data_IF_725740522753
#
_entry.id   IF_725740522753
#
_cell.length_a   1.000
_cell.length_b   1.000
_cell.length_c   1.000
_cell.angle_alpha   90.00
_cell.angle_beta   90.00
_cell.angle_gamma   90.00
#
_symmetry.space_group_name_H-M   'P 1'
#
loop_
_entity.id
_entity.type
_entity.pdbx_description
1 polymer ?
#
# COMPACT_ATOMS: atom_id res chain seq x y z
N UNK A 1 10.42 -25.64 -5.36
CA UNK A 1 11.18 -25.03 -4.55
C UNK A 1 11.42 -25.55 -3.39
N UNK A 2 12.67 -25.52 -2.60
CA UNK A 2 12.90 -25.82 -1.34
C UNK A 2 12.49 -24.57 -0.39
N UNK A 3 11.76 -24.63 0.21
CA UNK A 3 10.87 -23.35 1.26
C UNK A 3 12.14 -22.19 2.09
N UNK A 4 13.16 -22.68 1.97
CA UNK A 4 14.16 -22.26 2.95
C UNK A 4 15.44 -20.80 1.78
N UNK A 5 15.26 -21.28 0.66
CA UNK A 5 15.97 -20.71 -0.37
C UNK A 5 15.24 -18.94 -1.02
N UNK A 6 16.13 -18.53 -1.31
CA UNK A 6 15.38 -17.75 -2.38
C UNK A 6 15.24 -18.21 -3.65
N UNK A 7 13.84 -17.75 -4.55
CA UNK A 7 13.55 -18.05 -6.28
C UNK A 7 14.74 -17.97 -6.61
N UNK A 8 15.45 -16.72 -6.83
CA UNK A 8 16.46 -16.34 -7.67
C UNK A 8 17.53 -16.45 -6.28
N UNK A 9 18.58 -17.11 -6.85
CA UNK A 9 19.38 -17.24 -6.16
C UNK A 9 20.26 -16.15 -5.76
N UNK A 10 20.09 -15.17 -4.14
CA UNK A 10 21.52 -14.72 -3.63
C UNK A 10 21.80 -14.90 -2.33
N UNK A 11 23.08 -14.46 -2.05
CA UNK A 11 23.68 -14.87 -0.83
C UNK A 11 24.65 -13.64 0.30
N UNK A 12 24.31 -13.95 1.26
CA UNK A 12 24.85 -12.56 1.97
C UNK A 12 26.09 -12.55 1.67
N UNK A 13 26.70 -11.31 1.47
CA UNK A 13 27.67 -10.85 0.56
C UNK A 13 27.76 -10.27 -0.93
N UNK A 14 27.09 -10.86 -1.96
CA UNK A 14 26.47 -10.33 -2.95
C UNK A 14 26.05 -9.13 -3.13
N UNK A 15 26.77 -8.40 -4.37
CA UNK A 15 26.02 -6.98 -4.37
C UNK A 15 25.15 -7.33 -6.28
N UNK A 16 24.16 -6.39 -6.36
CA UNK A 16 23.60 -6.68 -7.23
C UNK A 16 23.56 -4.86 -7.98
N UNK A 17 23.16 -5.30 -8.90
CA UNK A 17 23.05 -3.61 -9.75
C UNK A 17 21.83 -3.54 -10.58
N UNK A 18 21.41 -2.15 -10.65
CA UNK A 18 20.19 -1.76 -11.21
C UNK A 18 20.20 -0.14 -11.67
N UNK A 19 19.72 -0.60 -13.24
CA UNK A 19 19.32 0.70 -13.52
C UNK A 19 18.44 1.81 -12.70
N UNK A 20 18.73 2.77 -12.56
CA UNK A 20 18.59 4.26 -11.60
C UNK A 20 17.82 5.30 -12.88
N UNK A 21 16.26 5.23 -12.98
CA UNK A 21 15.81 6.09 -14.08
C UNK A 21 16.13 7.48 -12.95
N UNK A 22 16.17 7.74 -11.89
CA UNK A 22 15.90 9.05 -11.47
C UNK A 22 17.69 9.76 -11.41
N UNK A 23 18.22 8.43 -11.46
CA UNK A 23 20.05 9.19 -11.56
C UNK A 23 20.28 9.18 -12.95
N UNK A 24 19.66 8.39 -14.00
CA UNK A 24 20.46 8.15 -15.40
C UNK A 24 21.15 7.16 -15.45
N UNK A 25 21.56 6.54 -14.89
CA UNK A 25 22.86 6.24 -14.48
C UNK A 25 22.44 4.06 -13.71
N UNK A 26 23.23 3.50 -13.81
CA UNK A 26 23.70 2.00 -12.95
C UNK A 26 23.52 2.65 -10.95
N UNK A 27 23.25 1.75 -10.53
CA UNK A 27 23.44 1.89 -9.18
C UNK A 27 23.49 -0.07 -8.56
N UNK A 28 24.23 0.71 -6.75
CA UNK A 28 24.50 -0.84 -6.43
C UNK A 28 24.09 -1.15 -4.95
N UNK A 29 23.93 -1.92 -4.56
CA UNK A 29 23.36 -2.67 -3.45
C UNK A 29 24.43 -3.92 -3.13
N UNK A 30 24.36 -3.77 -1.47
CA UNK A 30 24.84 -5.14 -1.29
C UNK A 30 23.68 -6.38 -0.43
N UNK A 31 24.20 -7.15 -0.41
CA UNK A 31 22.86 -8.37 0.54
C UNK A 31 23.73 -8.62 1.91
N UNK A 32 23.65 -7.80 2.56
CA UNK A 32 24.11 -8.08 4.19
C UNK A 32 23.38 -8.90 5.12
N UNK A 33 22.26 -9.57 4.75
CA UNK A 33 21.67 -10.63 5.62
C UNK A 33 20.17 -11.41 4.57
N UNK A 34 20.28 -12.62 4.72
CA UNK A 34 18.82 -13.47 4.79
C UNK A 34 18.24 -14.31 5.75
N UNK A 35 16.64 -14.03 5.49
CA UNK A 35 16.47 -14.75 6.55
C UNK A 35 15.21 -15.17 6.16
N UNK A 36 15.77 -16.92 6.22
CA UNK A 36 14.09 -17.78 5.79
C UNK A 36 13.11 -17.52 6.10
N UNK A 37 12.94 -17.68 7.69
CA UNK A 37 11.60 -17.35 8.60
C UNK A 37 10.80 -16.31 7.88
N UNK A 38 11.33 -14.76 7.84
CA UNK A 38 10.35 -13.76 7.41
C UNK A 38 10.51 -13.92 5.36
N UNK A 39 11.22 -15.11 4.86
CA UNK A 39 11.23 -14.84 3.41
C UNK A 39 12.15 -13.48 3.00
N UNK A 40 13.52 -12.59 4.22
CA UNK A 40 13.73 -11.22 3.26
C UNK A 40 15.10 -11.57 3.41
N UNK A 41 15.65 -10.36 2.48
CA UNK A 41 17.14 -9.99 2.24
C UNK A 41 16.97 -8.96 2.72
N UNK A 42 18.20 -8.57 4.00
CA UNK A 42 18.78 -7.14 4.10
C UNK A 42 19.58 -6.39 3.06
N UNK A 43 19.43 -5.53 2.97
CA UNK A 43 19.62 -4.44 1.27
C UNK A 43 19.99 -3.29 1.72
N UNK A 44 21.82 -3.27 1.48
CA UNK A 44 22.07 -2.11 2.25
C UNK A 44 22.62 -1.23 0.41
N UNK A 45 21.92 -0.47 0.22
CA UNK A 45 22.26 0.71 -0.99
C UNK A 45 23.46 1.17 -1.03
N UNK A 46 24.62 0.95 -1.69
CA UNK A 46 25.98 2.25 -1.85
C UNK A 46 25.92 3.40 -2.60
N UNK A 47 26.88 3.77 -2.08
CA UNK A 47 26.79 5.32 -2.49
C UNK A 47 28.09 5.73 -3.67
N UNK A 48 26.96 4.52 -4.53
CA UNK A 48 27.72 4.59 -5.91
C UNK A 48 26.86 4.96 -6.96
N UNK A 49 27.30 5.31 -8.14
CA UNK A 49 26.18 5.35 -9.55
C UNK A 49 27.43 5.44 -10.51
N UNK A 50 27.01 5.03 -11.62
CA UNK A 50 27.92 5.10 -12.66
C UNK A 50 27.45 4.44 -14.23
N UNK A 51 28.24 4.01 -15.40
CA UNK A 51 27.93 3.08 -16.08
C UNK A 51 27.39 1.87 -15.93
N UNK A 52 26.71 0.94 -16.30
CA UNK A 52 26.92 -0.58 -16.28
C UNK A 52 27.77 -1.29 -15.92
N UNK A 53 27.63 -1.68 -14.83
CA UNK A 53 29.01 -2.43 -14.26
C UNK A 53 28.82 -4.02 -14.70
N UNK A 54 29.92 -4.46 -14.84
CA UNK A 54 30.14 -6.19 -15.34
C UNK A 54 30.67 -6.96 -14.46
N UNK A 55 31.54 -6.42 -13.74
CA UNK A 55 31.37 -6.61 -12.04
C UNK A 55 32.25 -5.86 -11.12
N UNK A 56 31.83 -6.54 -9.82
CA UNK A 56 32.11 -5.67 -8.19
C UNK A 56 33.66 -4.67 -8.26
N UNK A 57 34.50 -4.85 -8.84
CA UNK A 57 35.79 -3.97 -9.35
C UNK A 57 35.62 -2.98 -10.46
N UNK A 58 34.64 -2.69 -11.33
CA UNK A 58 33.63 -1.44 -11.68
C UNK A 58 33.25 -0.87 -10.93
N UNK A 59 32.99 -1.01 -9.55
CA UNK A 59 32.18 -0.31 -8.66
C UNK A 59 33.72 0.77 -7.84
N UNK A 60 35.08 0.48 -8.02
CA UNK A 60 35.80 1.26 -7.17
C UNK A 60 35.70 0.87 -5.47
N UNK A 61 36.40 2.02 -4.63
CA UNK A 61 36.12 2.08 -3.52
C UNK A 61 34.44 2.58 -2.95
N UNK A 62 33.69 1.55 -3.06
CA UNK A 62 32.93 2.29 -2.55
C UNK A 62 32.50 1.98 -1.34
N UNK A 63 31.39 2.53 -0.36
CA UNK A 63 30.86 3.15 0.70
C UNK A 63 29.24 2.76 1.29
N UNK A 64 28.23 2.17 2.53
CA UNK A 64 27.33 2.87 2.25
C UNK A 64 26.69 3.75 2.02
N UNK A 65 25.50 3.89 1.75
CA UNK A 65 24.77 5.29 1.37
C UNK A 65 24.13 5.60 3.00
N UNK A 66 24.82 6.54 2.95
CA UNK A 66 24.60 7.38 4.36
C UNK A 66 23.41 8.51 3.54
N UNK A 67 22.39 8.25 4.50
CA UNK A 67 21.33 9.58 4.62
C UNK A 67 21.18 10.87 5.33
N UNK A 68 21.66 12.02 4.33
CA UNK A 68 21.73 12.81 5.93
C UNK A 68 20.53 14.09 4.82
N UNK A 69 19.69 13.55 3.92
CA UNK A 69 18.55 14.63 3.27
C UNK A 69 16.88 14.71 4.24
N UNK A 70 16.67 15.84 4.13
CA UNK A 70 15.67 15.94 5.10
C UNK A 70 15.67 15.90 6.34
N UNK A 71 14.71 14.79 7.13
CA UNK A 71 14.59 14.52 8.70
C UNK A 71 15.88 13.46 9.19
N UNK A 72 16.44 12.86 7.79
CA UNK A 72 17.63 11.57 8.45
C UNK A 72 19.04 12.40 9.02
N UNK A 73 19.08 11.82 10.13
CA UNK A 73 20.26 12.11 10.98
C UNK A 73 21.46 11.24 10.32
N UNK A 74 21.77 10.86 9.43
CA UNK A 74 23.11 10.19 8.75
C UNK A 74 22.95 8.74 8.97
N UNK A 75 21.77 8.21 9.22
CA UNK A 75 21.33 6.61 8.82
C UNK A 75 21.89 6.29 7.71
N UNK A 76 22.11 4.63 7.40
CA UNK A 76 21.92 4.04 6.39
C UNK A 76 20.96 3.62 5.64
N UNK A 77 20.93 3.61 4.23
CA UNK A 77 19.71 3.35 3.42
C UNK A 77 19.82 1.76 3.89
N UNK A 78 19.42 1.43 4.47
CA UNK A 78 19.67 -0.26 4.78
C UNK A 78 18.47 -0.78 5.11
N UNK A 79 17.84 -1.45 4.74
CA UNK A 79 16.58 -2.44 4.67
C UNK A 79 15.93 -4.05 4.36
N UNK A 80 14.83 -4.19 5.02
CA UNK A 80 14.48 -5.57 4.61
C UNK A 80 13.59 -5.35 3.09
N UNK A 81 13.73 -6.37 2.21
CA UNK A 81 12.80 -6.61 1.47
C UNK A 81 12.30 -7.81 1.35
N UNK A 82 11.24 -8.52 0.70
CA UNK A 82 11.44 -9.53 0.13
C UNK A 82 12.48 -10.33 -0.63
N UNK A 83 12.98 -11.39 -0.37
CA UNK A 83 14.26 -12.05 -0.55
C UNK A 83 13.98 -12.09 -2.39
N UNK A 84 13.16 -12.01 -2.95
CA UNK A 84 12.82 -12.00 -4.52
C UNK A 84 13.41 -11.28 -5.13
N UNK A 85 14.81 -11.66 -5.63
CA UNK A 85 15.56 -10.41 -6.20
C UNK A 85 15.04 -10.19 -7.38
N UNK A 86 14.43 -9.07 -7.88
CA UNK A 86 13.76 -8.65 -9.44
C UNK A 86 14.68 -8.56 -10.24
N UNK A 87 14.01 -9.30 -11.34
CA UNK A 87 14.27 -9.37 -12.97
C UNK A 87 15.17 -8.29 -13.37
N UNK A 88 14.91 -6.87 -12.82
CA UNK A 88 15.48 -5.83 -13.36
C UNK A 88 17.15 -5.34 -12.62
N UNK A 89 17.46 -6.43 -11.77
CA UNK A 89 18.73 -6.32 -11.01
C UNK A 89 19.26 -8.01 -11.33
N UNK A 90 20.98 -7.39 -11.47
CA UNK A 90 22.04 -8.51 -12.19
C UNK A 90 22.91 -8.26 -10.70
N UNK A 91 23.31 -10.02 -10.41
CA UNK A 91 23.99 -9.89 -9.35
C UNK A 91 25.61 -9.79 -9.86
N UNK A 92 26.43 -9.14 -9.28
CA UNK A 92 27.60 -8.50 -10.22
C UNK A 92 29.19 -9.10 -9.68
N UNK A 93 29.00 -9.63 -8.63
CA UNK A 93 29.79 -10.70 -7.62
C UNK A 93 29.50 -10.34 -6.17
N UNK A 94 30.79 -9.99 -5.26
CA UNK A 94 30.51 -10.03 -3.86
C UNK A 94 31.43 -9.30 -3.24
N UNK A 95 30.96 -8.92 -1.69
CA UNK A 95 32.01 -8.25 -1.37
C UNK A 95 32.13 -8.31 0.04
N UNK A 96 33.24 -8.13 0.71
CA UNK A 96 33.53 -7.83 2.08
C UNK A 96 31.86 -7.44 2.85
N UNK A 97 31.57 -7.73 3.77
CA UNK A 97 29.75 -6.93 4.49
C UNK A 97 30.61 -5.53 5.00
N UNK A 98 30.18 -4.84 4.60
CA UNK A 98 30.20 -3.28 4.45
C UNK A 98 29.67 -2.78 5.92
N UNK A 99 28.90 -3.66 6.41
CA UNK A 99 28.00 -3.58 7.70
C UNK A 99 27.66 -4.89 7.84
N UNK A 100 27.35 -4.87 9.14
CA UNK A 100 27.28 -6.36 10.06
C UNK A 100 26.00 -6.08 11.15
N UNK A 101 25.94 -4.90 11.44
CA UNK A 101 24.85 -4.63 12.11
C UNK A 101 23.08 -5.12 11.24
N UNK A 102 22.39 -5.26 11.91
CA UNK A 102 20.85 -5.51 11.17
C UNK A 102 19.92 -4.46 10.40
N UNK A 103 19.43 -4.64 9.72
CA UNK A 103 18.25 -3.90 9.39
C UNK A 103 16.86 -3.95 10.20
N UNK A 104 16.87 -2.83 10.89
CA UNK A 104 14.98 -2.92 11.26
C UNK A 104 14.00 -1.88 10.78
N UNK A 105 14.37 -2.16 9.23
CA UNK A 105 13.71 -0.96 7.92
C UNK A 105 12.92 -2.31 7.20
N UNK A 106 11.81 -2.03 6.95
CA UNK A 106 11.42 -2.87 6.22
C UNK A 106 10.70 -2.17 4.86
N UNK A 107 10.66 -2.41 3.94
CA UNK A 107 10.06 -1.70 2.45
C UNK A 107 9.48 -2.98 1.61
N UNK A 108 8.33 -2.58 1.12
CA UNK A 108 7.60 -3.25 -0.26
C UNK A 108 8.15 -3.82 -1.05
N UNK A 109 9.02 -2.83 -1.85
CA UNK A 109 10.13 -2.68 -2.77
C UNK A 109 11.34 -2.63 -2.40
N UNK A 110 12.17 -3.40 -3.44
CA UNK A 110 13.33 -2.96 -3.48
C UNK A 110 13.97 -1.59 -4.03
N UNK A 111 14.66 -1.03 -3.20
CA UNK A 111 15.56 0.86 -4.01
C UNK A 111 15.98 0.43 -5.21
N UNK A 112 15.86 1.67 -6.19
CA UNK A 112 16.38 1.51 -7.10
C UNK A 112 17.17 3.21 -7.10
N UNK A 113 17.75 3.35 -6.26
CA UNK A 113 18.59 4.85 -6.22
C UNK A 113 17.95 5.96 -5.93
N UNK A 114 16.81 5.54 -5.46
CA UNK A 114 16.06 6.81 -5.45
C UNK A 114 16.90 7.72 -3.97
N UNK A 115 16.78 7.18 -3.31
CA UNK A 115 17.82 7.41 -1.89
C UNK A 115 18.67 8.25 -2.26
N UNK A 116 19.44 7.47 -2.87
CA UNK A 116 20.87 8.21 -3.81
C UNK A 116 20.66 9.45 -4.56
N UNK A 117 19.60 9.37 -5.27
CA UNK A 117 19.03 10.41 -6.06
C UNK A 117 18.52 11.95 -5.08
N UNK A 118 18.09 11.86 -4.21
CA UNK A 118 17.46 12.46 -3.28
C UNK A 118 18.94 13.40 -2.31
N UNK A 119 19.53 11.83 -1.92
CA UNK A 119 20.74 12.40 -1.13
C UNK A 119 22.01 13.33 -1.77
N UNK A 120 21.67 12.85 -3.10
CA UNK A 120 22.79 13.76 -4.39
C UNK A 120 22.09 15.40 -4.42
N UNK A 121 20.58 15.01 -4.50
CA UNK A 121 19.95 16.37 -4.68
C UNK A 121 19.98 17.42 -3.60
N UNK A 122 20.61 16.78 -1.96
CA UNK A 122 20.35 17.30 -1.34
C UNK A 122 21.75 18.15 -0.77
N UNK A 123 22.60 17.22 -1.10
CA UNK A 123 24.21 17.62 -1.20
C UNK A 123 24.90 18.48 -2.02
N UNK A 124 24.17 19.04 -3.08
CA UNK A 124 24.02 20.27 -4.47
C UNK A 124 23.89 21.49 -3.77
N UNK A 125 23.24 21.50 -2.56
CA UNK A 125 22.73 22.92 -1.75
C UNK A 125 21.13 22.41 -1.66
N UNK A 126 20.56 22.02 -2.54
CA UNK A 126 18.90 22.23 -3.12
C UNK A 126 18.60 21.70 -1.78
N UNK A 127 17.65 22.21 -1.16
CA UNK A 127 16.75 22.00 0.02
C UNK A 127 15.49 22.25 -0.75
N UNK A 128 14.44 22.25 -1.59
CA UNK A 128 13.87 21.89 -2.55
C UNK A 128 13.41 20.17 -2.42
N UNK A 129 12.29 19.39 -2.33
CA UNK A 129 11.76 18.50 -2.73
C UNK A 129 12.28 17.62 -4.21
N UNK A 130 13.30 16.53 -4.25
CA UNK A 130 13.46 16.19 -5.62
C UNK A 130 12.21 15.86 -5.92
N UNK A 131 11.43 16.15 -7.16
CA UNK A 131 10.48 15.34 -8.02
C UNK A 131 11.26 14.58 -9.03
N UNK A 132 10.76 13.52 -8.96
CA UNK A 132 11.05 12.54 -10.52
C UNK A 132 10.17 13.46 -11.61
N UNK A 133 10.36 13.96 -12.39
CA UNK A 133 9.91 14.93 -13.82
C UNK A 133 8.72 13.28 -14.41
N UNK A 134 9.21 12.43 -14.30
CA UNK A 134 8.61 10.73 -14.73
C UNK A 134 7.21 10.15 -13.90
N UNK A 135 7.46 10.64 -12.34
CA UNK A 135 6.13 10.90 -12.16
C UNK A 135 5.32 11.77 -11.66
N UNK A 136 3.76 11.10 -11.54
CA UNK A 136 2.77 11.56 -11.29
C UNK A 136 2.04 10.95 -10.21
N UNK A 137 1.81 11.77 -9.32
CA UNK A 137 0.55 11.54 -8.50
C UNK A 137 -0.42 12.30 -8.03
N UNK A 138 -1.75 12.08 -8.45
CA UNK A 138 -2.95 12.50 -8.31
C UNK A 138 -4.14 11.79 -7.40
N UNK A 139 -5.33 12.61 -7.70
CA UNK A 139 -6.46 11.76 -7.68
C UNK A 139 -7.08 11.13 -8.66
N UNK A 140 -8.14 10.64 -8.01
CA UNK A 140 -8.98 10.06 -9.53
C UNK A 140 -10.11 10.91 -9.45
N UNK A 141 -10.41 12.41 -9.22
CA UNK A 141 -11.02 13.20 -9.49
C UNK A 141 -10.30 14.35 -10.37
N UNK A 142 -9.27 14.21 -9.97
CA UNK A 142 -7.85 15.41 -11.16
C UNK A 142 -7.72 14.52 -12.08
N UNK A 143 -7.61 12.98 -12.14
CA UNK A 143 -6.94 12.44 -13.31
C UNK A 143 -8.06 12.48 -14.47
N UNK A 144 -9.81 12.60 -13.82
CA UNK A 144 -11.06 12.65 -14.72
C UNK A 144 -11.10 13.80 -14.99
N UNK A 145 -11.15 15.06 -14.22
CA UNK A 145 -10.90 16.45 -14.84
C UNK A 145 -9.68 16.45 -16.28
N UNK A 146 -8.58 16.29 -15.97
CA UNK A 146 -8.09 16.00 -17.11
C UNK A 146 -8.19 15.41 -18.48
N UNK A 147 -9.12 14.34 -18.48
CA UNK A 147 -9.40 13.29 -19.49
C UNK A 147 -10.20 14.25 -20.03
N UNK A 148 -11.22 14.47 -20.08
CA UNK A 148 -11.98 15.80 -20.54
C UNK A 148 -11.16 16.65 -21.45
N UNK A 149 -9.57 16.76 -21.37
CA UNK A 149 -8.60 17.99 -22.33
C UNK A 149 -8.28 16.52 -23.49
N UNK A 150 -8.43 15.30 -23.31
CA UNK A 150 -7.84 14.63 -24.61
C UNK A 150 -6.34 14.31 -24.24
N UNK A 151 -5.46 14.65 -23.08
CA UNK A 151 -4.23 15.03 -23.54
C UNK A 151 -3.59 13.71 -22.80
N UNK A 152 -2.68 13.05 -24.59
CA UNK A 152 -1.67 11.82 -23.77
C UNK A 152 -0.70 12.70 -22.99
N UNK A 153 -0.17 12.07 -21.78
CA UNK A 153 0.47 12.61 -20.91
C UNK A 153 2.21 11.19 -21.50
N UNK A 154 2.50 11.82 -22.53
CA UNK A 154 4.18 10.69 -22.80
C UNK A 154 5.18 11.11 -21.79
N UNK A 155 5.92 10.11 -21.49
CA UNK A 155 7.00 10.42 -20.53
C UNK A 155 6.63 10.01 -19.29
N UNK A 156 5.35 9.94 -18.50
CA UNK A 156 4.93 9.49 -17.56
C UNK A 156 5.17 7.99 -17.09
N UNK A 157 6.47 7.79 -16.67
CA UNK A 157 6.64 6.64 -16.12
C UNK A 157 6.08 5.93 -14.75
N UNK A 158 5.83 6.42 -14.06
CA UNK A 158 5.25 6.10 -12.46
C UNK A 158 4.19 6.65 -12.38
N UNK A 159 2.93 6.38 -11.83
CA UNK A 159 1.51 6.79 -11.81
C UNK A 159 0.59 6.13 -10.36
N UNK A 160 0.54 7.16 -9.37
CA UNK A 160 0.10 6.81 -8.28
C UNK A 160 -1.14 7.82 -8.28
N UNK A 161 -2.58 6.89 -8.58
CA UNK A 161 -4.03 7.37 -8.31
C UNK A 161 -4.10 7.24 -7.26
N UNK A 162 -5.22 8.02 -6.36
CA UNK A 162 -5.52 7.50 -4.66
C UNK A 162 -7.43 7.80 -4.86
N UNK A 163 -7.65 7.59 -4.21
CA UNK A 163 -9.31 8.20 -4.13
C UNK A 163 -10.14 7.64 -4.86
N UNK A 164 -9.82 6.46 -5.96
CA UNK A 164 -10.52 6.13 -6.64
C UNK A 164 -12.11 5.68 -6.27
N UNK A 165 -12.87 5.95 -6.88
CA UNK A 165 -14.04 5.69 -6.80
C UNK A 165 -14.90 4.56 -8.01
N UNK A 166 -14.45 5.10 -9.45
CA UNK A 166 -14.54 4.32 -10.30
C UNK A 166 -13.74 5.22 -10.96
N UNK A 167 -13.02 4.04 -11.89
CA UNK A 167 -11.70 4.52 -12.91
C UNK A 167 -11.89 3.42 -13.97
N UNK A 168 -11.56 3.74 -15.27
CA UNK A 168 -12.10 3.04 -16.60
C UNK A 168 -10.78 3.04 -17.04
N UNK A 169 -9.77 1.71 -17.06
CA UNK A 169 -8.44 1.46 -17.51
C UNK A 169 -7.80 1.73 -18.60
N UNK A 170 -8.98 1.40 -19.41
CA UNK A 170 -9.38 1.92 -20.83
C UNK A 170 -8.49 3.47 -21.38
N UNK A 171 -8.87 4.29 -20.86
CA UNK A 171 -8.66 5.54 -20.65
C UNK A 171 -7.66 5.41 -20.02
N UNK A 172 -7.03 5.07 -18.80
CA UNK A 172 -6.13 5.43 -18.18
C UNK A 172 -4.38 4.63 -19.09
N UNK A 173 -4.79 3.86 -20.03
CA UNK A 173 -3.48 3.07 -20.78
C UNK A 173 -3.55 4.14 -21.88
N UNK A 174 -4.57 4.40 -22.34
CA UNK A 174 -4.50 5.39 -23.70
C UNK A 174 -3.82 6.53 -23.12
N UNK A 175 -4.22 7.15 -22.05
CA UNK A 175 -3.41 8.96 -21.70
C UNK A 175 -1.88 8.09 -21.38
N UNK A 176 -1.35 7.09 -20.97
CA UNK A 176 -0.28 7.35 -20.03
C UNK A 176 0.61 5.53 -20.56
N UNK A 177 0.67 5.16 -21.79
CA UNK A 177 1.08 4.35 -22.45
C UNK A 177 2.74 4.07 -22.14
N UNK A 178 3.35 4.96 -21.53
CA UNK A 178 5.15 5.21 -21.22
C UNK A 178 4.95 4.22 -20.37
N UNK A 179 3.87 3.56 -19.25
CA UNK A 179 4.05 3.69 -17.44
C UNK A 179 4.77 1.86 -17.38
N UNK A 180 6.05 2.28 -16.63
CA UNK A 180 6.50 1.01 -16.03
C UNK A 180 6.30 1.08 -14.59
N UNK A 181 5.65 1.87 -13.70
CA UNK A 181 5.01 1.35 -12.36
C UNK A 181 3.22 2.06 -12.41
N UNK A 182 2.64 1.58 -11.76
CA UNK A 182 0.99 2.18 -11.49
C UNK A 182 0.77 1.57 -9.91
N UNK A 183 0.27 2.42 -9.56
CA UNK A 183 -0.20 2.02 -8.17
C UNK A 183 -1.55 3.12 -8.26
N UNK A 184 -2.91 2.15 -8.15
CA UNK A 184 -4.27 2.45 -7.82
C UNK A 184 -4.45 2.09 -6.47
N UNK A 185 -5.45 3.60 -6.03
CA UNK A 185 -5.81 2.69 -4.68
C UNK A 185 -7.29 3.51 -4.65
N UNK A 186 -7.96 2.99 -3.94
CA UNK A 186 -9.62 3.01 -3.88
C UNK A 186 -10.03 2.95 -2.45
N UNK A 187 -11.43 3.01 -1.93
CA UNK A 187 -11.91 2.57 -0.94
C UNK A 187 -13.03 1.90 -0.94
N UNK A 188 -13.47 0.81 -1.25
CA UNK A 188 -14.01 -0.40 -2.02
C UNK A 188 -14.72 0.26 -3.84
N UNK A 189 -13.51 0.80 -4.26
CA UNK A 189 -13.86 1.82 -5.69
C UNK A 189 -13.73 0.22 -6.68
N UNK A 190 -14.38 0.76 -7.85
CA UNK A 190 -14.57 -0.01 -9.25
C UNK A 190 -13.71 0.43 -10.36
N UNK A 191 -12.57 -0.60 -10.58
CA UNK A 191 -11.92 -0.70 -11.87
C UNK A 191 -12.92 -1.50 -12.90
N UNK A 192 -13.00 -0.76 -14.26
CA UNK A 192 -13.66 -0.77 -15.40
C UNK A 192 -13.09 -1.19 -16.37
N UNK A 193 -12.98 -1.86 -17.14
CA UNK A 193 -12.35 -2.17 -18.31
C UNK A 193 -10.76 -3.25 -18.04
N UNK A 194 -10.50 -3.67 -16.73
CA UNK A 194 -8.93 -4.01 -16.10
C UNK A 194 -8.21 -4.61 -17.16
N UNK A 195 -8.88 -5.34 -18.25
CA UNK A 195 -8.14 -6.35 -18.84
C UNK A 195 -7.19 -5.21 -19.77
N UNK A 196 -7.36 -4.21 -20.14
CA UNK A 196 -6.99 -2.99 -20.60
C UNK A 196 -5.47 -2.90 -20.08
N UNK A 197 -5.18 -3.29 -18.72
CA UNK A 197 -3.81 -3.42 -17.94
C UNK A 197 -2.80 -4.32 -18.70
N UNK A 198 -3.10 -5.44 -19.71
CA UNK A 198 -2.19 -6.36 -20.69
C UNK A 198 -1.54 -5.34 -22.11
N UNK A 199 -2.20 -3.96 -22.06
CA UNK A 199 -1.79 -3.12 -22.86
C UNK A 199 -0.33 -1.95 -22.72
N UNK A 200 0.17 -2.54 -21.40
CA UNK A 200 1.23 -2.00 -20.70
C UNK A 200 2.70 -2.62 -21.19
N UNK A 201 3.13 -2.69 -21.94
CA UNK A 201 4.31 -3.75 -22.16
C UNK A 201 5.64 -3.10 -21.53
N UNK A 202 5.88 -2.30 -20.89
CA UNK A 202 6.62 -1.71 -20.22
C UNK A 202 6.28 -1.85 -18.50
N UNK A 203 5.23 -2.53 -18.33
CA UNK A 203 5.26 -2.38 -16.67
C UNK A 203 5.85 -3.48 -16.17
N UNK A 204 6.74 -2.87 -15.07
CA UNK A 204 7.47 -3.08 -14.09
C UNK A 204 6.75 -3.71 -12.59
N UNK A 205 6.06 -2.93 -12.66
CA UNK A 205 5.29 -2.90 -11.29
C UNK A 205 4.15 -2.27 -10.90
N UNK A 206 3.25 -2.98 -10.29
CA UNK A 206 1.76 -2.71 -10.19
C UNK A 206 1.25 -3.06 -8.80
N UNK A 207 0.53 -2.22 -8.04
CA UNK A 207 -0.16 -1.91 -7.09
C UNK A 207 -1.60 -1.77 -7.06
N UNK A 208 -2.12 -2.39 -6.27
CA UNK A 208 -4.23 -2.44 -6.33
C UNK A 208 -4.53 -2.37 -4.91
N UNK A 209 -4.79 -1.38 -4.21
CA UNK A 209 -5.49 -1.19 -3.35
C UNK A 209 -6.89 -1.23 -2.70
N UNK A 210 -7.74 -1.67 -2.66
CA UNK A 210 -9.31 -1.64 -2.15
C UNK A 210 -10.11 -1.17 -3.48
N UNK A 211 -10.27 -2.20 -4.21
CA UNK A 211 -10.40 -1.50 -6.03
C UNK A 211 -10.74 -3.05 -6.48
N UNK A 212 -12.28 -2.83 -6.69
CA UNK A 212 -12.99 -4.22 -7.16
C UNK A 212 -13.56 -3.92 -8.94
N UNK A 213 -14.51 -5.03 -9.33
CA UNK A 213 -14.86 -4.54 -10.45
C UNK A 213 -14.36 -5.50 -11.78
N UNK A 214 -12.96 -6.45 -11.52
CA UNK A 214 -12.23 -6.84 -11.81
C UNK A 214 -12.96 -8.61 -11.40
N UNK A 215 -12.49 -9.55 -12.26
CA UNK A 215 -12.89 -10.70 -12.51
C UNK A 215 -11.52 -11.57 -12.92
N UNK A 216 -11.91 -13.10 -12.72
CA UNK A 216 -10.45 -13.89 -13.44
C UNK A 216 -9.96 -13.59 -14.77
N UNK A 217 -10.98 -12.97 -15.74
CA UNK A 217 -10.77 -12.46 -17.45
C UNK A 217 -10.13 -11.31 -17.30
N UNK A 218 -9.90 -10.06 -16.56
CA UNK A 218 -9.30 -9.38 -16.27
C UNK A 218 -7.62 -9.58 -15.81
N UNK A 219 -7.22 -10.51 -15.52
CA UNK A 219 -6.04 -10.82 -15.06
C UNK A 219 -4.88 -10.47 -15.86
N UNK A 220 -3.58 -10.18 -15.41
CA UNK A 220 -3.29 -10.26 -16.04
C UNK A 220 -1.81 -10.88 -16.73
N UNK A 221 -1.24 -11.25 -17.47
CA UNK A 221 -1.05 -11.89 -18.75
C UNK A 221 0.72 -12.00 -19.15
N UNK A 222 1.76 -12.31 -18.21
CA UNK A 222 2.91 -12.74 -18.65
C UNK A 222 3.45 -12.13 -20.21
N UNK A 223 2.74 -12.60 -20.70
CA UNK A 223 3.15 -12.67 -22.19
C UNK A 223 2.73 -11.17 -22.79
N UNK A 224 1.78 -10.35 -22.07
CA UNK A 224 1.52 -9.01 -22.54
C UNK A 224 2.34 -7.63 -21.73
N UNK A 225 2.73 -8.08 -20.55
CA UNK A 225 3.78 -7.52 -19.73
C UNK A 225 4.49 -8.44 -19.31
N UNK A 226 5.43 -8.34 -20.35
CA UNK A 226 6.71 -9.39 -20.31
C UNK A 226 8.16 -8.95 -19.31
N UNK A 227 7.53 -7.48 -18.88
CA UNK A 227 8.36 -6.84 -17.92
C UNK A 227 8.51 -6.73 -16.27
N UNK A 228 6.64 -7.05 -15.95
CA UNK A 228 6.53 -7.46 -14.64
C UNK A 228 7.25 -8.17 -13.95
N UNK A 229 7.86 -7.51 -12.53
CA UNK A 229 8.67 -8.03 -11.53
C UNK A 229 8.12 -7.66 -10.14
N UNK A 230 6.96 -6.90 -10.26
CA UNK A 230 6.00 -6.60 -8.86
C UNK A 230 5.18 -6.53 -9.19
N UNK A 231 4.06 -7.46 -8.12
CA UNK A 231 2.64 -6.81 -8.24
C UNK A 231 2.17 -7.23 -6.50
N UNK A 232 1.78 -6.35 -6.06
CA UNK A 232 0.99 -5.89 -5.10
C UNK A 232 -0.60 -5.90 -4.81
N UNK A 233 -1.15 -6.67 -4.68
CA UNK A 233 -2.65 -6.58 -4.38
C UNK A 233 -3.39 -6.63 -2.82
N UNK A 234 -4.11 -5.67 -3.16
CA UNK A 234 -4.69 -5.58 -1.26
C UNK A 234 -6.12 -5.54 -1.62
N UNK A 235 -6.97 -6.16 -0.87
CA UNK A 235 -8.13 -5.92 -1.03
C UNK A 235 -9.12 -5.75 -2.31
N UNK A 236 -9.35 -7.22 -2.91
CA UNK A 236 -9.38 -7.15 -4.27
C UNK A 236 -10.39 -8.12 -4.35
N UNK A 237 -11.15 -8.54 -5.54
CA UNK A 237 -11.83 -9.66 -5.69
C UNK A 237 -11.71 -11.38 -5.87
N UNK A 238 -11.82 -12.23 -4.69
CA UNK A 238 -11.51 -13.34 -5.06
C UNK A 238 -11.09 -14.07 -5.76
N UNK A 239 -11.69 -13.75 -7.10
CA UNK A 239 -11.40 -14.81 -8.56
C UNK A 239 -10.45 -13.82 -9.03
N UNK A 240 -10.33 -12.50 -8.91
CA UNK A 240 -9.52 -12.15 -9.53
C UNK A 240 -7.74 -12.54 -9.06
N UNK A 241 -7.93 -12.26 -7.88
CA UNK A 241 -7.07 -12.64 -6.65
C UNK A 241 -6.32 -14.24 -7.28
N UNK A 242 -7.21 -14.94 -7.51
CA UNK A 242 -6.98 -16.27 -7.43
C UNK A 242 -6.17 -16.75 -9.09
N UNK A 243 -7.15 -16.14 -10.18
CA UNK A 243 -6.20 -15.71 -11.60
C UNK A 243 -5.10 -15.60 -11.19
N UNK A 244 -4.87 -14.21 -10.49
CA UNK A 244 -3.54 -13.54 -10.04
C UNK A 244 -2.35 -14.51 -9.49
N UNK A 245 -2.84 -14.96 -8.70
CA UNK A 245 -1.91 -16.27 -8.08
C UNK A 245 -1.32 -17.64 -9.01
N UNK A 246 -2.46 -18.04 -9.71
CA UNK A 246 -2.06 -19.09 -10.41
C UNK A 246 -1.62 -18.66 -11.64
N UNK A 247 -1.51 -17.41 -12.29
CA UNK A 247 -0.70 -16.93 -13.21
C UNK A 247 0.62 -16.74 -12.56
N UNK A 248 1.13 -16.02 -11.74
CA UNK A 248 2.00 -15.24 -11.57
C UNK A 248 3.19 -16.24 -10.31
N UNK A 249 2.30 -16.48 -9.75
CA UNK A 249 3.66 -17.79 -8.69
C UNK A 249 4.46 -18.81 -9.40
N UNK A 250 4.42 -19.09 -10.35
CA UNK A 250 5.37 -19.65 -11.33
C UNK A 250 6.61 -18.77 -11.53
N UNK A 251 6.02 -17.78 -11.77
CA UNK A 251 7.56 -16.67 -11.90
C UNK A 251 8.37 -16.04 -11.15
N UNK A 252 8.07 -16.77 -9.78
CA UNK A 252 8.54 -16.26 -9.00
C UNK A 252 10.43 -16.56 -9.08
N UNK A 253 10.58 -17.75 -9.78
CA UNK A 253 12.28 -17.75 -10.12
C UNK A 253 12.82 -16.69 -11.33
N UNK A 254 11.87 -16.06 -11.68
CA UNK A 254 12.01 -15.37 -13.20
C UNK A 254 12.43 -14.00 -12.28
N UNK A 255 12.32 -14.05 -10.78
CA UNK A 255 12.45 -12.37 -10.17
C UNK A 255 11.03 -11.95 -10.43
N UNK A 256 9.83 -12.69 -10.37
CA UNK A 256 8.62 -11.46 -9.98
C UNK A 256 8.22 -11.92 -8.57
N UNK A 257 8.07 -10.74 -7.62
CA UNK A 257 7.52 -11.05 -6.17
C UNK A 257 6.00 -10.52 -6.37
N UNK A 258 5.22 -11.47 -5.76
CA UNK A 258 3.69 -11.76 -6.37
C UNK A 258 3.46 -11.53 -4.40
N UNK A 259 2.53 -10.12 -4.15
CA UNK A 259 2.25 -10.13 -3.00
C UNK A 259 0.69 -9.83 -2.87
N UNK A 260 -0.30 -11.27 -2.28
CA UNK A 260 -1.80 -10.79 -2.78
C UNK A 260 -2.43 -11.22 -1.36
N UNK A 261 -3.04 -9.86 -0.81
CA UNK A 261 -3.64 -10.00 0.61
C UNK A 261 -5.14 -9.61 0.60
N UNK A 262 -6.14 -9.58 1.28
CA UNK A 262 -7.29 -8.92 1.51
C UNK A 262 -8.26 -9.60 0.40
N UNK A 263 -8.07 -10.78 -0.11
CA UNK A 263 -8.85 -11.15 -0.76
C UNK A 263 -10.40 -11.33 -0.72
N UNK A 264 -11.68 -10.29 -1.22
CA UNK A 264 -12.98 -10.49 -0.78
C UNK A 264 -13.82 -11.17 -1.85
N UNK A 265 -14.40 -11.71 -1.15
CA UNK A 265 -16.13 -11.98 -2.15
C UNK A 265 -17.32 -10.67 -2.51
N UNK A 266 -17.57 -10.93 -3.43
CA UNK A 266 -18.87 -10.26 -3.63
C UNK A 266 -19.92 -9.42 -2.37
N UNK A 267 -19.87 -10.80 -1.69
CA UNK A 267 -20.87 -11.15 -0.63
C UNK A 267 -20.06 -10.22 0.98
N UNK A 268 -19.29 -10.17 0.74
CA UNK A 268 -18.66 -9.76 1.94
C UNK A 268 -18.61 -8.23 1.31
N UNK A 269 -18.08 -7.94 0.23
CA UNK A 269 -18.14 -6.46 0.00
C UNK A 269 -19.61 -5.40 -0.19
N UNK A 270 -20.73 -6.18 0.14
CA UNK A 270 -21.79 -6.10 -0.45
C UNK A 270 -22.24 -5.75 1.08
N UNK A 271 -21.78 -6.46 2.06
CA UNK A 271 -22.08 -6.61 3.81
C UNK A 271 -21.49 -5.54 4.24
N UNK A 272 -20.40 -5.11 3.94
CA UNK A 272 -19.16 -4.47 4.45
C UNK A 272 -19.24 -2.54 4.06
N UNK A 273 -19.95 -2.48 2.71
CA UNK A 273 -19.66 -1.26 1.94
C UNK A 273 -20.29 -0.26 2.64
N UNK A 274 -20.99 -0.20 3.42
CA UNK A 274 -21.06 1.10 4.92
C UNK A 274 -20.65 0.37 6.10
N UNK A 275 -19.93 -0.09 6.24
CA UNK A 275 -18.83 -0.55 7.33
C UNK A 275 -17.85 0.52 7.63
N UNK A 276 -17.71 1.44 8.33
CA UNK A 276 -16.30 1.94 8.70
C UNK A 276 -15.41 1.17 9.33
N UNK A 277 -15.43 0.08 10.00
CA UNK A 277 -14.33 -0.73 10.84
C UNK A 277 -13.93 -2.03 9.99
N UNK A 278 -14.37 -2.03 8.48
CA UNK A 278 -14.54 -3.15 7.60
C UNK A 278 -12.74 -3.29 7.83
N UNK A 279 -11.98 -2.53 7.75
CA UNK A 279 -10.10 -2.08 7.45
C UNK A 279 -9.51 -3.24 8.65
N UNK A 280 -10.10 -3.10 9.96
CA UNK A 280 -9.88 -4.01 11.25
C UNK A 280 -10.12 -6.06 10.49
N UNK A 281 -10.61 -5.93 9.65
CA UNK A 281 -10.73 -7.32 9.02
C UNK A 281 -9.42 -8.24 8.44
N UNK A 282 -8.78 -8.18 9.49
CA UNK A 282 -7.09 -9.37 9.04
C UNK A 282 -5.77 -8.19 9.49
N UNK A 283 -6.53 -7.33 10.10
CA UNK A 283 -5.05 -6.32 10.76
C UNK A 283 -4.37 -7.30 11.58
N UNK A 284 -3.41 -7.49 12.05
CA UNK A 284 -2.40 -8.36 12.79
C UNK A 284 -2.45 -8.69 14.00
N UNK A 285 -2.72 -7.33 14.91
CA UNK A 285 -3.02 -7.01 16.49
C UNK A 285 -4.08 -7.48 16.49
N UNK A 286 -5.66 -7.44 15.83
CA UNK A 286 -6.86 -7.60 16.16
C UNK A 286 -7.39 -8.83 15.66
N UNK A 287 -7.61 -9.32 17.34
CA UNK A 287 -8.19 -10.92 16.92
C UNK A 287 -9.39 -10.62 15.79
N UNK A 288 -9.71 -12.11 15.02
CA UNK A 288 -10.77 -12.34 14.39
C UNK A 288 -12.32 -11.74 15.12
N UNK A 289 -12.25 -12.33 16.58
CA UNK A 289 -13.46 -12.75 17.27
C UNK A 289 -13.43 -10.88 17.77
N UNK A 290 -12.71 -10.58 18.00
CA UNK A 290 -12.64 -8.85 18.40
C UNK A 290 -13.35 -8.18 17.28
N UNK A 291 -13.08 -7.84 15.79
CA UNK A 291 -13.38 -7.57 14.74
C UNK A 291 -15.20 -7.82 14.87
N UNK A 292 -15.00 -9.27 14.79
CA UNK A 292 -16.89 -9.54 14.53
C UNK A 292 -17.67 -8.74 15.41
N UNK A 293 -17.38 -8.85 16.86
CA UNK A 293 -18.05 -7.88 17.54
C UNK A 293 -18.22 -6.84 17.84
N UNK A 294 -16.90 -5.92 17.32
CA UNK A 294 -16.70 -4.77 16.98
C UNK A 294 -17.65 -4.27 15.88
N UNK A 295 -17.75 -5.26 14.89
CA UNK A 295 -19.27 -4.73 13.97
C UNK A 295 -20.20 -5.00 14.33
N UNK A 296 -20.77 -5.95 15.18
CA UNK A 296 -22.23 -6.26 15.83
C UNK A 296 -22.16 -5.54 16.52
N UNK A 297 -21.34 -4.97 17.40
CA UNK A 297 -21.68 -3.59 18.04
C UNK A 297 -21.92 -2.10 17.19
N UNK A 298 -21.44 -2.04 16.51
CA UNK A 298 -21.34 -0.91 15.41
C UNK A 298 -22.59 -1.00 14.85
N UNK A 299 -22.79 -1.56 14.32
CA UNK A 299 -24.41 -2.18 13.67
C UNK A 299 -25.78 -1.61 15.14
N UNK A 300 -25.36 -2.28 16.39
CA UNK A 300 -26.34 -1.95 17.08
C UNK A 300 -26.40 -0.77 17.69
N UNK A 301 -25.09 0.20 17.54
CA UNK A 301 -25.15 1.83 17.67
C UNK A 301 -25.84 2.49 16.55
N UNK A 302 -25.79 1.62 15.27
CA UNK A 302 -26.24 2.76 14.24
C UNK A 302 -27.75 2.87 13.92
N UNK A 303 -28.18 1.32 14.69
CA UNK A 303 -29.50 1.11 14.48
C UNK A 303 -30.49 1.98 15.56
N UNK A 304 -29.95 1.91 17.11
CA UNK A 304 -30.52 3.02 18.03
C UNK A 304 -30.17 4.28 17.46
N UNK A 305 -29.21 4.64 17.15
CA UNK A 305 -28.59 5.72 16.72
C UNK A 305 -29.93 6.50 15.76
N UNK A 306 -30.39 5.71 14.70
CA UNK A 306 -31.00 6.31 13.55
C UNK A 306 -32.56 5.75 14.00
N UNK A 307 -32.72 5.13 14.75
CA UNK A 307 -34.09 4.70 15.57
C UNK A 307 -34.34 6.00 15.95
N UNK A 308 -33.35 6.75 16.68
CA UNK A 308 -33.32 8.11 17.82
C UNK A 308 -33.67 9.35 17.03
N UNK A 309 -33.28 9.90 16.14
CA UNK A 309 -32.93 10.66 15.08
C UNK A 309 -33.66 10.88 14.26
N UNK A 310 -34.80 9.84 14.15
CA UNK A 310 -35.76 9.74 13.54
C UNK A 310 -37.13 10.05 14.15
N UNK A 311 -37.08 9.56 15.40
CA UNK A 311 -38.28 9.51 16.46
C UNK A 311 -38.26 10.69 17.16
N UNK A 312 -37.81 11.70 17.03
CA UNK A 312 -37.98 12.60 17.76
C UNK A 312 -37.33 13.73 18.95
N UNK A 313 -37.52 14.59 19.32
CA UNK A 313 -36.52 15.56 20.23
C UNK A 313 -35.71 15.58 21.66
N UNK A 314 -35.95 14.14 21.84
CA UNK A 314 -34.74 13.97 23.37
C UNK A 314 -33.69 13.30 23.27
N UNK A 315 -32.42 14.42 22.96
CA UNK A 315 -30.98 13.80 22.97
C UNK A 315 -30.69 13.26 23.95
N UNK A 316 -31.49 13.23 24.90
CA UNK A 316 -30.68 12.45 26.25
C UNK A 316 -30.43 10.81 25.86
N UNK A 317 -31.30 10.47 24.79
CA UNK A 317 -31.32 9.03 25.00
C UNK A 317 -29.73 8.47 23.73
N UNK A 318 -29.39 9.51 23.28
CA UNK A 318 -28.26 9.94 22.18
C UNK A 318 -27.02 9.68 23.06
N UNK A 319 -27.04 10.38 24.01
CA UNK A 319 -25.53 10.08 25.10
C UNK A 319 -25.41 9.06 26.09
N UNK A 320 -26.65 8.31 26.09
CA UNK A 320 -26.53 7.04 26.63
C UNK A 320 -26.29 6.24 25.50
N UNK A 321 -26.66 6.26 23.77
CA UNK A 321 -26.32 5.38 23.22
C UNK A 321 -24.61 5.14 22.83
N UNK A 322 -24.06 6.22 22.80
CA UNK A 322 -22.57 6.98 23.08
C UNK A 322 -21.92 5.92 23.96
N UNK A 323 -22.65 6.40 25.09
CA UNK A 323 -22.27 5.30 26.67
C UNK A 323 -22.03 4.41 26.03
N UNK A 324 -22.69 3.62 25.86
CA UNK A 324 -23.22 2.23 25.66
C UNK A 324 -22.23 1.66 24.86
N UNK A 325 -21.59 2.44 23.43
CA UNK A 325 -20.43 2.31 22.61
C UNK A 325 -19.31 2.02 22.90
N UNK A 326 -19.35 3.10 24.18
CA UNK A 326 -17.71 3.33 24.89
C UNK A 326 -17.47 2.04 25.83
N UNK A 327 -18.39 1.76 26.77
CA UNK A 327 -18.64 0.70 27.64
C UNK A 327 -18.04 -0.62 27.16
N UNK A 328 -19.12 -0.89 25.54
CA UNK A 328 -19.42 -2.18 25.02
C UNK A 328 -17.58 -2.49 24.16
N UNK A 329 -17.26 -1.33 23.83
CA UNK A 329 -15.43 -1.48 23.15
C UNK A 329 -14.25 -1.59 24.72
N UNK A 330 -14.54 -1.31 26.30
CA UNK A 330 -13.90 -1.14 26.88
C UNK A 330 -14.06 -3.03 27.12
N UNK A 331 -15.39 -3.42 27.32
CA UNK A 331 -15.09 -5.42 27.17
C UNK A 331 -14.99 -5.72 26.58
N UNK A 332 -14.83 -5.30 25.28
CA UNK A 332 -14.11 -6.14 24.51
C UNK A 332 -12.82 -5.75 24.19
N UNK A 333 -12.18 -4.59 24.77
CA UNK A 333 -10.43 -4.57 25.07
C UNK A 333 -9.56 -5.49 26.19
N UNK A 334 -11.06 -4.84 27.21
CA UNK A 334 -10.28 -5.42 28.85
C UNK A 334 -9.82 -7.01 28.90
N UNK A 335 -10.50 -8.09 27.80
CA UNK A 335 -10.24 -9.42 27.60
C UNK A 335 -9.11 -10.06 26.96
N UNK A 336 -8.76 -9.28 25.57
CA UNK A 336 -7.25 -9.35 24.51
C UNK A 336 -7.63 -8.20 24.15
N UNK A 337 -6.61 -7.06 24.33
CA UNK A 337 -6.21 -5.56 24.31
C UNK A 337 -5.72 -5.73 23.21
N UNK A 338 -6.34 -5.00 21.53
CA UNK A 338 -6.56 -4.65 20.59
C UNK A 338 -6.66 -3.58 20.19
N UNK A 339 -7.43 -2.32 20.96
CA UNK A 339 -7.78 -1.21 20.55
C UNK A 339 -6.54 -0.15 20.93
N UNK A 340 -5.80 0.07 19.81
CA UNK A 340 -4.63 1.24 20.10
C UNK A 340 -4.93 2.30 19.86
N UNK A 341 -4.07 3.55 19.72
CA UNK A 341 -4.26 4.59 19.04
C UNK A 341 -4.70 4.92 17.96
N UNK A 342 -4.54 4.35 16.93
CA UNK A 342 -4.95 4.10 15.71
C UNK A 342 -6.68 3.46 15.75
N UNK A 343 -6.95 2.45 16.04
CA UNK A 343 -8.03 1.92 16.21
C UNK A 343 -8.96 3.14 17.49
N UNK A 344 -8.13 3.67 18.41
CA UNK A 344 -9.31 4.73 19.19
C UNK A 344 -9.63 5.42 18.42
N UNK A 345 -8.96 6.70 17.60
CA UNK A 345 -9.47 7.13 16.22
C UNK A 345 -10.14 6.59 15.32
N UNK A 346 -10.18 5.41 14.90
CA UNK A 346 -11.20 5.04 13.89
C UNK A 346 -12.72 4.84 14.72
N UNK A 347 -12.79 4.56 16.09
CA UNK A 347 -13.89 4.12 16.66
C UNK A 347 -14.58 5.80 16.75
N UNK A 348 -14.06 6.63 16.69
CA UNK A 348 -14.93 8.31 16.81
C UNK A 348 -14.96 8.70 15.47
N UNK A 349 -13.84 8.22 14.63
CA UNK A 349 -14.68 8.42 12.64
C UNK A 349 -15.77 7.41 12.52
N UNK A 350 -15.31 6.37 12.94
CA UNK A 350 -16.62 5.30 12.77
C UNK A 350 -18.17 5.98 13.33
N UNK A 351 -18.01 6.93 14.54
CA UNK A 351 -19.33 7.67 14.96
C UNK A 351 -19.62 8.55 14.58
N UNK A 352 -18.73 9.54 14.11
CA UNK A 352 -18.98 10.77 12.40
C UNK A 352 -19.38 9.85 11.67
N UNK A 353 -18.75 9.11 10.93
CA UNK A 353 -18.96 8.80 9.64
C UNK A 353 -20.99 8.54 9.59
N UNK A 354 -21.35 7.93 11.21
CA UNK A 354 -22.88 7.21 11.87
C UNK A 354 -23.66 8.54 11.35
N UNK A 355 -23.23 9.74 12.23
CA UNK A 355 -23.90 10.95 12.28
C UNK A 355 -24.13 11.38 10.99
N UNK A 356 -22.89 11.46 9.47
CA UNK A 356 -22.93 12.09 8.25
C UNK A 356 -23.66 11.29 7.33
N UNK A 357 -24.35 9.65 7.81
CA UNK A 357 -24.84 9.32 7.07
C UNK A 357 -26.40 9.36 7.69
N UNK A 358 -26.80 9.52 9.15
CA UNK A 358 -28.03 9.74 9.70
C UNK A 358 -28.68 11.46 8.77
N UNK A 359 -27.53 11.85 8.41
CA UNK A 359 -27.83 13.75 8.11
C UNK A 359 -28.20 13.74 7.20
N UNK A 360 -27.66 12.63 6.10
CA UNK A 360 -27.89 12.86 4.86
C UNK A 360 -28.70 12.19 4.65
N UNK A 361 -29.54 10.90 5.56
CA UNK A 361 -30.83 10.33 4.78
C UNK A 361 -31.82 10.51 5.29
N UNK A 362 -31.78 12.00 6.78
CA UNK A 362 -32.87 12.48 7.30
C UNK A 362 -32.90 14.07 6.85
N UNK A 363 -32.01 14.52 5.98
CA UNK A 363 -32.11 15.91 5.31
C UNK A 363 -31.68 16.86 6.85
N UNK A 364 -31.64 16.21 8.36
CA UNK A 364 -31.32 17.65 8.89
C UNK A 364 -30.21 17.27 9.67
N UNK A 365 -30.29 18.87 10.03
CA UNK A 365 -28.66 19.38 10.89
C UNK A 365 -29.23 18.31 12.16
N UNK A 366 -27.79 17.17 12.27
CA UNK A 366 -27.78 16.46 13.12
C UNK A 366 -26.68 16.87 14.22
N UNK A 367 -26.03 18.17 14.02
CA UNK A 367 -25.38 18.30 14.88
C UNK A 367 -24.86 18.64 16.34
N UNK A 368 -26.11 18.99 16.71
CA UNK A 368 -26.50 18.40 18.43
C UNK A 368 -26.34 16.91 18.59
N UNK A 369 -26.96 16.27 17.55
CA UNK A 369 -27.23 15.08 18.10
C UNK A 369 -25.47 14.17 18.17
N UNK A 370 -24.78 14.43 17.36
CA UNK A 370 -23.31 14.21 17.02
C UNK A 370 -22.40 14.15 18.24
N UNK A 371 -22.83 15.83 18.70
CA UNK A 371 -21.88 16.01 19.99
C UNK A 371 -22.13 14.67 21.16
N UNK A 372 -24.00 14.70 21.53
CA UNK A 372 -24.00 13.69 22.26
C UNK A 372 -23.86 12.81 22.12
N UNK A 373 -23.80 12.00 21.32
CA UNK A 373 -23.11 10.77 21.06
C UNK A 373 -21.88 10.39 20.89
N UNK A 374 -20.74 11.63 20.52
CA UNK A 374 -19.37 11.53 20.78
C UNK A 374 -19.25 11.60 22.02
N UNK A 375 -19.76 12.77 23.07
CA UNK A 375 -19.40 13.38 24.58
C UNK A 375 -19.58 11.76 25.32
N UNK A 376 -21.39 10.99 25.12
CA UNK A 376 -21.53 10.05 25.48
C UNK A 376 -20.21 8.87 25.65
N UNK A 377 -19.81 8.52 24.32
CA UNK A 377 -18.93 7.61 24.24
C UNK A 377 -17.41 8.01 24.91
N UNK A 378 -17.26 8.93 24.96
CA UNK A 378 -15.75 9.70 25.60
C UNK A 378 -15.99 9.51 27.45
N UNK A 379 -17.73 9.84 27.88
CA UNK A 379 -17.47 9.38 29.12
C UNK A 379 -17.23 8.52 29.90
N UNK A 380 -17.28 7.43 28.76
CA UNK A 380 -17.00 5.74 29.08
C UNK A 380 -15.52 5.19 28.89
N UNK A 381 -15.21 6.47 27.81
CA UNK A 381 -13.85 5.45 27.21
C UNK A 381 -12.24 4.90 28.28
N UNK A 382 -12.30 3.61 28.57
CA UNK A 382 -11.26 3.25 29.08
C UNK A 382 -10.46 2.35 28.25
N UNK A 383 -10.45 2.45 26.89
CA UNK A 383 -9.62 1.31 25.73
C UNK A 383 -8.52 2.31 25.56
#
# INVERSE_FOLDING_TARGET
>A
MRRDQPPRLVAVGDVVAVYSEALGAWTASQITGIDPAAQCAAVLELDWSGPEPAAVADLGDVQPLRLTHHSWGGTLSHCNHAWVLPRSFTVIGSLPLLVTEPSYSYASAWGRGEQLARQRHWDSGNRKDWNAPYALTCTAEELAAEHTRDALRAGVKHLTVHGITRLDCTHLVAAFPDLTRLSLSGNLGTLTSAAALNQLPRLQALTISELFGMDASDCLLPRHVPEVEEVSLYGIPADYATAMRKTWRPHAGHGVELDVRGARKPEWVAANATNPLRDWDGREHIPRTGYRKAVVQYKATRDAFLAEVTGGEDHGNIVEIGRGFGAAFNALDSRSPFIETVEREELFDALDFLADEAQTATGRDLTAARTALIEGANSSRDW
#
